data_IF_765315800260
#
_entry.id   IF_765315800260
#
_cell.length_a   1.000
_cell.length_b   1.000
_cell.length_c   1.000
_cell.angle_alpha   90.00
_cell.angle_beta   90.00
_cell.angle_gamma   90.00
#
_symmetry.space_group_name_H-M   'P 1'
#
loop_
_entity.id
_entity.type
_entity.pdbx_description
1 polymer ?
#
# COMPACT_ATOMS: atom_id res chain seq x y z
N UNK A 1 16.02 -12.10 -2.09
CA UNK A 1 14.15 -11.96 -2.39
C UNK A 1 13.77 -12.50 -3.49
N UNK A 2 14.29 -11.78 -4.73
CA UNK A 2 13.59 -12.18 -5.88
C UNK A 2 13.99 -13.64 -5.96
N UNK A 3 14.71 -14.41 -6.22
CA UNK A 3 14.75 -15.88 -6.09
C UNK A 3 13.81 -16.61 -5.17
N UNK A 4 13.64 -16.24 -4.20
CA UNK A 4 12.32 -16.73 -3.04
C UNK A 4 11.28 -16.82 -3.78
N UNK A 5 11.03 -15.34 -3.96
CA UNK A 5 9.76 -14.93 -4.89
C UNK A 5 9.60 -15.94 -6.46
N UNK A 6 10.21 -15.84 -6.68
CA UNK A 6 10.47 -16.78 -8.43
C UNK A 6 9.79 -18.30 -8.31
N UNK A 7 10.62 -18.78 -7.18
CA UNK A 7 10.61 -20.02 -6.60
C UNK A 7 9.24 -20.15 -6.56
N UNK A 8 8.64 -19.55 -5.22
CA UNK A 8 7.75 -19.47 -4.50
C UNK A 8 6.19 -20.24 -5.36
N UNK A 9 5.89 -19.60 -6.76
CA UNK A 9 5.02 -20.19 -7.26
C UNK A 9 5.09 -21.99 -7.67
N UNK A 10 6.28 -21.77 -7.52
CA UNK A 10 6.55 -23.84 -8.22
C UNK A 10 6.61 -24.56 -7.11
N UNK A 11 6.38 -24.56 -6.04
CA UNK A 11 6.24 -25.06 -4.74
C UNK A 11 4.99 -25.95 -4.90
N UNK A 12 5.31 -27.05 -4.64
CA UNK A 12 4.07 -28.10 -4.91
C UNK A 12 2.37 -28.00 -4.01
N UNK A 13 2.86 -27.48 -2.92
CA UNK A 13 1.74 -27.68 -1.78
C UNK A 13 1.50 -26.09 -1.82
N UNK A 14 0.70 -26.03 -0.62
CA UNK A 14 0.36 -24.70 0.05
C UNK A 14 1.57 -24.26 1.72
N UNK A 15 1.72 -25.95 2.21
CA UNK A 15 3.04 -25.46 3.05
C UNK A 15 4.22 -24.86 3.00
N UNK A 16 4.39 -25.38 1.90
CA UNK A 16 5.77 -24.82 1.22
C UNK A 16 5.87 -24.08 0.45
N UNK A 17 4.68 -23.13 0.03
CA UNK A 17 4.24 -21.79 -0.58
C UNK A 17 4.12 -20.96 0.79
N UNK A 18 3.85 -21.19 1.76
CA UNK A 18 3.63 -20.37 3.21
C UNK A 18 5.19 -20.16 3.64
N UNK A 19 5.99 -21.31 3.97
CA UNK A 19 7.69 -20.95 3.79
C UNK A 19 8.46 -20.40 3.49
N UNK A 20 8.48 -20.28 1.80
CA UNK A 20 8.96 -19.12 0.87
C UNK A 20 8.18 -18.17 1.03
N UNK A 21 7.04 -17.60 1.09
CA UNK A 21 6.69 -16.32 1.67
C UNK A 21 7.13 -16.11 2.86
N UNK A 22 7.07 -16.92 4.14
CA UNK A 22 8.05 -16.75 5.39
C UNK A 22 8.93 -16.16 5.32
N UNK A 23 10.05 -16.72 4.31
CA UNK A 23 11.26 -16.30 4.39
C UNK A 23 11.96 -15.05 3.38
N UNK A 24 10.81 -14.68 2.34
CA UNK A 24 10.62 -13.29 1.84
C UNK A 24 10.37 -12.09 1.82
N UNK A 25 9.54 -12.89 3.10
CA UNK A 25 9.02 -11.66 3.88
C UNK A 25 10.10 -10.94 5.40
N UNK A 26 10.38 -12.41 5.80
CA UNK A 26 11.36 -12.34 6.66
C UNK A 26 12.87 -11.07 5.98
N UNK A 27 13.35 -11.28 4.86
CA UNK A 27 14.14 -10.91 4.44
C UNK A 27 13.49 -9.07 3.96
N UNK A 28 12.18 -9.09 3.73
CA UNK A 28 12.04 -7.52 3.58
C UNK A 28 11.90 -7.00 4.63
N UNK A 29 11.26 -7.22 5.48
CA UNK A 29 11.48 -6.87 7.07
C UNK A 29 12.89 -6.63 7.41
N UNK A 30 13.88 -7.51 7.41
CA UNK A 30 14.88 -7.24 7.68
C UNK A 30 15.53 -5.90 7.18
N UNK A 31 15.66 -6.03 5.98
CA UNK A 31 16.00 -4.53 5.23
C UNK A 31 15.27 -3.51 5.91
N UNK A 32 13.93 -3.52 5.95
CA UNK A 32 13.43 -2.56 6.55
C UNK A 32 13.59 -2.07 7.99
N UNK A 33 14.69 -2.22 8.59
CA UNK A 33 14.53 -3.02 10.10
C UNK A 33 16.27 -1.88 9.62
N UNK A 34 16.74 -2.38 8.57
CA UNK A 34 18.42 -1.94 8.37
C UNK A 34 18.08 -0.60 8.33
N UNK A 35 17.16 0.06 7.32
CA UNK A 35 16.71 1.15 7.08
C UNK A 35 16.58 2.32 8.08
N UNK A 36 16.51 1.64 9.60
CA UNK A 36 16.57 2.70 10.62
C UNK A 36 17.69 2.98 11.18
N UNK A 37 18.74 2.71 10.70
CA UNK A 37 20.03 3.67 10.96
C UNK A 37 19.88 4.79 10.12
N UNK A 38 18.82 4.96 9.36
CA UNK A 38 18.77 6.20 8.72
C UNK A 38 17.59 6.87 9.06
N UNK A 39 18.21 7.95 9.23
CA UNK A 39 16.51 8.66 10.19
C UNK A 39 15.45 9.67 9.07
N UNK A 40 16.54 9.69 8.49
CA UNK A 40 15.55 10.79 6.88
C UNK A 40 16.15 10.37 5.35
N UNK A 41 15.69 11.18 4.27
CA UNK A 41 16.54 11.32 3.35
C UNK A 41 18.08 11.22 2.99
N UNK A 42 18.45 12.61 3.74
CA UNK A 42 19.41 12.95 3.81
C UNK A 42 20.59 12.44 4.76
N UNK A 43 20.48 11.45 5.69
CA UNK A 43 21.39 10.01 6.55
C UNK A 43 21.38 9.16 5.37
N UNK A 44 20.27 8.83 4.60
CA UNK A 44 20.55 7.69 3.95
C UNK A 44 21.41 8.24 2.27
N UNK A 45 20.95 9.45 2.10
CA UNK A 45 21.90 9.47 0.70
C UNK A 45 23.52 9.99 1.17
N UNK A 46 23.78 10.38 2.39
CA UNK A 46 25.07 11.26 2.92
C UNK A 46 25.88 9.94 3.13
N UNK A 47 24.98 8.71 3.30
CA UNK A 47 26.04 7.48 3.32
C UNK A 47 25.47 6.56 2.72
N UNK A 48 25.89 6.97 1.11
CA UNK A 48 25.50 6.36 0.05
C UNK A 48 24.91 5.14 -0.40
N UNK A 49 23.67 5.34 0.43
CA UNK A 49 23.02 4.17 0.61
C UNK A 49 21.80 4.27 -0.04
N UNK A 50 21.04 5.28 -0.30
CA UNK A 50 19.40 5.71 -1.30
C UNK A 50 19.75 4.76 -2.08
N UNK A 51 20.86 4.59 -3.47
CA UNK A 51 20.79 4.09 -4.70
C UNK A 51 20.83 2.60 -4.22
N UNK A 52 20.85 1.52 -3.42
CA UNK A 52 20.80 0.02 -2.93
C UNK A 52 19.32 -0.12 -2.66
N UNK A 53 18.96 1.05 -1.71
CA UNK A 53 18.01 0.71 -1.16
C UNK A 53 16.40 0.99 -2.47
N UNK A 54 16.83 1.65 -2.97
CA UNK A 54 15.74 2.06 -4.34
C UNK A 54 15.65 1.29 -5.10
N UNK A 55 17.10 0.12 -5.14
CA UNK A 55 17.35 -1.09 -6.38
C UNK A 55 16.50 -2.06 -5.50
N UNK A 56 16.34 -1.80 -4.05
CA UNK A 56 15.85 -2.74 -3.24
C UNK A 56 14.08 -2.57 -3.58
N UNK A 57 14.18 -1.54 -3.42
CA UNK A 57 12.55 -1.23 -3.57
C UNK A 57 12.22 -2.06 -4.72
N UNK A 58 12.49 -1.29 -5.95
CA UNK A 58 12.40 -2.08 -7.32
C UNK A 58 12.53 -3.75 -6.79
N UNK A 59 12.84 -4.35 -6.93
CA UNK A 59 12.83 -5.91 -6.26
C UNK A 59 11.83 -6.10 -5.71
N UNK A 60 11.13 -5.59 -4.71
CA UNK A 60 10.34 -5.80 -3.75
C UNK A 60 8.79 -5.86 -4.49
N UNK A 61 8.75 -4.52 -5.25
CA UNK A 61 7.68 -4.49 -6.25
C UNK A 61 7.44 -5.49 -7.01
N UNK A 62 8.66 -6.16 -7.76
CA UNK A 62 8.43 -7.06 -8.50
C UNK A 62 7.84 -7.89 -7.25
N UNK A 63 7.78 -8.71 -6.28
CA UNK A 63 7.21 -9.16 -5.89
C UNK A 63 5.75 -9.30 -5.12
N UNK A 64 5.65 -8.23 -5.54
CA UNK A 64 3.79 -8.19 -5.34
C UNK A 64 3.02 -8.61 -6.56
N UNK A 65 4.02 -8.49 -7.95
CA UNK A 65 3.42 -9.48 -9.03
C UNK A 65 2.91 -10.63 -9.00
N UNK A 66 2.86 -11.26 -7.84
CA UNK A 66 2.85 -12.54 -7.83
C UNK A 66 0.76 -12.96 -7.93
N UNK A 67 0.45 -13.97 -8.78
CA UNK A 67 -0.44 -14.52 -8.96
C UNK A 67 -1.02 -14.42 -7.81
N UNK A 68 -2.62 -14.56 -7.89
CA UNK A 68 -3.44 -14.11 -6.50
C UNK A 68 -3.63 -15.52 -5.51
N UNK A 69 -3.63 -16.40 -6.70
CA UNK A 69 -3.72 -18.29 -5.95
C UNK A 69 -2.57 -18.63 -5.70
N UNK A 70 -1.61 -17.70 -5.20
CA UNK A 70 -0.26 -18.11 -4.40
C UNK A 70 -0.66 -17.88 -3.07
N UNK A 71 -0.51 -18.95 -2.09
CA UNK A 71 -0.37 -18.99 -0.73
C UNK A 71 0.85 -18.00 0.11
N UNK A 72 0.45 -17.35 0.96
CA UNK A 72 1.26 -16.18 1.38
C UNK A 72 1.59 -15.23 0.32
N UNK A 73 0.72 -14.57 -0.69
CA UNK A 73 0.97 -13.29 -1.17
C UNK A 73 1.10 -12.29 -0.33
N UNK A 74 -0.37 -12.55 0.81
CA UNK A 74 -0.64 -11.17 1.49
C UNK A 74 0.78 -10.98 2.19
N UNK A 75 1.55 -12.03 3.17
CA UNK A 75 2.32 -12.05 3.94
C UNK A 75 3.71 -11.01 3.22
N UNK A 76 3.75 -11.38 1.70
CA UNK A 76 4.34 -10.35 1.11
C UNK A 76 3.95 -9.12 1.04
N UNK A 77 2.92 -8.32 0.64
CA UNK A 77 2.03 -7.53 0.38
C UNK A 77 2.66 -6.50 1.82
N UNK A 78 2.04 -7.56 2.56
CA UNK A 78 1.73 -6.50 3.92
C UNK A 78 3.57 -5.98 4.47
N UNK A 79 4.61 -7.06 3.90
CA UNK A 79 6.31 -6.91 4.19
C UNK A 79 6.57 -6.03 3.47
N UNK A 80 6.07 -5.44 2.35
CA UNK A 80 6.69 -4.54 1.23
C UNK A 80 5.77 -3.35 1.43
N UNK A 81 4.44 -3.39 1.82
CA UNK A 81 3.83 -2.12 2.44
C UNK A 81 4.19 -1.48 3.66
N UNK A 82 4.97 -2.56 4.94
CA UNK A 82 5.83 -2.06 5.88
C UNK A 82 6.81 -1.49 5.20
N UNK A 83 7.74 -2.21 4.26
CA UNK A 83 8.65 -1.03 3.60
C UNK A 83 8.71 0.20 2.65
N UNK A 84 7.70 0.26 2.74
CA UNK A 84 7.54 1.19 1.68
C UNK A 84 7.10 2.46 2.89
N UNK A 85 6.48 2.15 3.87
CA UNK A 85 6.46 3.38 4.82
C UNK A 85 7.69 4.01 5.61
N UNK A 86 8.67 2.71 5.39
CA UNK A 86 9.68 3.41 5.41
C UNK A 86 11.19 4.12 4.77
N UNK A 87 10.41 3.66 3.45
CA UNK A 87 11.42 4.58 2.08
C UNK A 87 10.63 5.88 1.78
N UNK A 88 9.40 6.07 2.28
CA UNK A 88 8.71 7.13 2.39
C UNK A 88 9.27 8.14 3.32
N UNK A 89 10.30 7.32 3.95
CA UNK A 89 11.01 8.84 5.03
C UNK A 89 12.79 8.91 4.84
N UNK A 90 12.72 7.69 4.25
CA UNK A 90 14.44 7.69 3.92
C UNK A 90 14.79 7.52 2.52
N UNK A 91 13.91 7.49 1.64
CA UNK A 91 13.95 7.79 -0.18
C UNK A 91 13.76 9.13 -0.41
N UNK A 92 12.65 9.97 0.72
CA UNK A 92 11.78 10.79 0.06
C UNK A 92 11.21 11.28 -1.19
N UNK A 93 11.11 12.09 -1.76
CA UNK A 93 10.93 12.00 -2.86
C UNK A 93 11.62 10.55 -4.05
N UNK A 94 12.58 9.97 -3.72
CA UNK A 94 13.06 9.09 -4.40
C UNK A 94 12.14 7.77 -4.22
N UNK A 95 11.08 7.76 -3.53
CA UNK A 95 10.09 6.57 -3.42
C UNK A 95 8.72 6.76 -4.87
N UNK A 96 8.46 8.08 -5.09
CA UNK A 96 7.56 8.50 -6.11
C UNK A 96 7.34 7.64 -7.01
N UNK A 97 8.32 7.58 -7.81
CA UNK A 97 8.15 6.50 -9.26
C UNK A 97 7.68 5.46 -8.89
N UNK A 98 7.59 4.48 -7.67
CA UNK A 98 7.32 3.20 -7.33
C UNK A 98 5.73 3.07 -6.73
N UNK A 99 5.21 4.38 -6.19
CA UNK A 99 3.87 4.76 -5.71
C UNK A 99 2.73 4.15 -6.78
N UNK A 100 3.03 4.18 -8.24
CA UNK A 100 1.99 3.84 -8.88
C UNK A 100 1.86 2.25 -9.05
N UNK A 101 3.19 1.01 -9.32
CA UNK A 101 3.27 0.25 -9.10
C UNK A 101 2.64 -0.40 -8.41
N UNK A 102 3.06 -0.11 -7.00
CA UNK A 102 2.88 -0.66 -5.66
C UNK A 102 1.23 -0.46 -4.98
N UNK A 103 0.84 1.05 -5.49
CA UNK A 103 -0.65 1.07 -5.42
C UNK A 103 -1.36 0.14 -6.47
N UNK A 104 -1.34 0.31 -7.69
CA UNK A 104 -1.79 -1.21 -8.35
C UNK A 104 -1.69 -2.81 -7.79
N UNK A 105 -0.63 -3.12 -7.11
CA UNK A 105 -0.65 -3.92 -6.95
C UNK A 105 -1.40 -4.58 -5.19
N UNK A 106 -0.83 -3.77 -4.38
CA UNK A 106 -1.59 -3.94 -3.00
C UNK A 106 -3.41 -3.72 -2.92
N UNK A 107 -3.74 -3.32 -4.30
CA UNK A 107 -5.20 -3.28 -4.59
C UNK A 107 -5.66 -4.17 -5.81
N UNK A 108 -5.29 -4.77 -5.97
CA UNK A 108 -5.47 -6.12 -6.88
C UNK A 108 -7.06 -6.55 -6.78
N UNK A 109 -7.08 -7.07 -5.50
CA UNK A 109 -8.01 -7.59 -5.01
C UNK A 109 -7.95 -7.22 -3.30
N UNK A 110 -8.82 -5.78 -2.66
CA UNK A 110 -7.84 -5.47 -1.43
C UNK A 110 -9.10 -5.92 -0.54
N UNK A 111 -8.95 -6.77 0.90
CA UNK A 111 -9.70 -6.65 1.57
C UNK A 111 -9.80 -5.69 2.68
N UNK A 112 -10.81 -5.53 3.68
CA UNK A 112 -11.08 -4.42 4.59
C UNK A 112 -9.77 -3.81 5.31
N UNK A 113 -8.79 -5.11 5.51
CA UNK A 113 -7.41 -4.93 6.55
C UNK A 113 -6.55 -3.74 5.47
N UNK A 114 -6.54 -4.58 3.95
CA UNK A 114 -5.86 -4.01 3.10
C UNK A 114 -5.65 -2.55 2.68
N UNK A 115 -7.45 -1.93 2.70
CA UNK A 115 -7.55 -0.66 2.44
C UNK A 115 -7.24 0.29 3.42
N UNK A 116 -7.55 -0.28 4.79
CA UNK A 116 -7.20 0.19 5.83
C UNK A 116 -5.44 0.91 5.33
N UNK A 117 -4.59 -0.15 6.24
CA UNK A 117 -3.50 -0.21 5.73
C UNK A 117 -2.84 0.29 4.39
N UNK A 118 -3.53 0.45 3.48
CA UNK A 118 -3.17 1.66 2.07
C UNK A 118 -3.64 2.62 2.69
N UNK A 119 -4.78 3.00 3.04
CA UNK A 119 -5.08 4.51 3.60
C UNK A 119 -4.14 5.05 4.62
N UNK A 120 -2.99 4.11 5.94
CA UNK A 120 -2.83 4.68 6.15
C UNK A 120 -1.42 5.09 5.84
N UNK A 121 -0.83 4.50 4.69
CA UNK A 121 0.54 4.76 3.31
C UNK A 121 0.01 5.60 2.75
N UNK A 122 -0.79 6.30 2.35
CA UNK A 122 -1.22 7.27 1.57
C UNK A 122 -1.17 8.18 2.98
N UNK A 123 -1.67 8.45 4.20
CA UNK A 123 -1.67 9.45 5.23
C UNK A 123 -0.23 9.55 5.48
N UNK A 124 0.89 9.30 4.78
CA UNK A 124 2.21 9.69 4.98
C UNK A 124 2.40 10.45 3.76
N UNK A 125 2.20 9.84 2.84
CA UNK A 125 2.25 10.17 1.07
C UNK A 125 2.03 11.62 1.19
N UNK A 126 0.82 11.86 1.24
CA UNK A 126 -0.21 12.81 1.20
C UNK A 126 0.76 14.38 1.68
N UNK A 127 0.44 13.93 3.32
CA UNK A 127 1.41 15.63 3.76
C UNK A 127 2.70 15.88 3.53
N UNK A 128 3.36 14.48 2.95
CA UNK A 128 4.84 14.91 2.65
C UNK A 128 5.10 15.35 1.69
N UNK A 129 4.35 14.75 0.14
CA UNK A 129 4.54 15.40 -0.90
C UNK A 129 3.30 16.34 -2.06
N UNK A 130 2.28 16.08 -1.19
CA UNK A 130 1.19 17.55 -1.20
C UNK A 130 1.23 17.42 -3.26
N UNK A 131 1.39 18.75 -3.36
CA UNK A 131 0.63 18.40 -4.94
C UNK A 131 1.58 17.31 -5.91
N UNK A 132 2.73 17.33 -5.64
CA UNK A 132 3.32 16.05 -6.32
C UNK A 132 2.32 14.88 -6.65
N UNK A 133 1.37 14.51 -5.33
CA UNK A 133 0.73 13.40 -5.22
C UNK A 133 -0.69 13.73 -6.46
N UNK A 134 -0.71 14.45 -6.66
CA UNK A 134 -2.21 15.07 -7.70
C UNK A 134 -2.09 14.42 -8.64
N UNK A 135 -1.42 14.36 -9.62
CA UNK A 135 -1.75 13.15 -10.93
C UNK A 135 -2.19 11.51 -10.59
N UNK A 136 -1.05 11.46 -9.47
CA UNK A 136 -1.52 9.84 -8.69
C UNK A 136 -2.69 9.82 -8.43
N UNK A 137 -2.72 10.69 -7.44
CA UNK A 137 -4.36 10.73 -6.61
C UNK A 137 -5.76 10.52 -7.29
N UNK A 138 -5.64 11.58 -8.72
CA UNK A 138 -6.77 11.56 -9.09
C UNK A 138 -7.06 10.71 -9.77
N UNK A 139 -6.38 9.68 -10.16
CA UNK A 139 -6.54 8.54 -11.12
C UNK A 139 -6.80 7.17 -9.92
N UNK A 140 -5.76 7.22 -8.65
CA UNK A 140 -6.39 6.14 -7.63
C UNK A 140 -7.83 6.68 -6.81
N UNK A 141 -8.04 7.66 -6.58
CA UNK A 141 -9.29 7.51 -6.01
C UNK A 141 -10.60 7.19 -6.59
N UNK A 142 -10.86 7.14 -7.35
CA UNK A 142 -11.97 6.27 -8.00
C UNK A 142 -12.06 4.92 -7.66
N UNK A 143 -11.43 3.93 -8.16
CA UNK A 143 -11.25 2.78 -7.80
C UNK A 143 -11.31 2.84 -6.62
N UNK A 144 -10.20 3.53 -5.61
CA UNK A 144 -9.91 3.04 -3.74
C UNK A 144 -11.37 3.47 -3.19
N UNK A 145 -12.01 4.58 -3.42
CA UNK A 145 -13.35 4.99 -2.58
C UNK A 145 -14.24 3.97 -3.45
N UNK A 146 -14.40 3.32 -4.81
CA UNK A 146 -15.29 2.39 -5.03
C UNK A 146 -15.26 1.05 -3.83
N UNK A 147 -13.89 0.23 -4.16
CA UNK A 147 -13.68 -0.25 -3.33
C UNK A 147 -14.08 -0.54 -1.91
N UNK A 148 -13.34 0.79 -1.28
CA UNK A 148 -14.07 1.35 0.18
C UNK A 148 -15.13 0.77 0.62
N UNK A 149 -16.21 1.85 -0.30
CA UNK A 149 -17.62 1.88 0.03
C UNK A 149 -18.25 0.54 -0.37
N UNK A 150 -18.38 -0.27 -1.17
CA UNK A 150 -18.62 -1.45 -1.38
C UNK A 150 -18.18 -2.20 -0.01
N UNK A 151 -16.99 -2.68 0.50
CA UNK A 151 -16.37 -3.24 1.93
C UNK A 151 -16.84 -3.15 3.11
N UNK A 152 -17.38 -1.36 3.21
CA UNK A 152 -18.20 -1.27 4.26
C UNK A 152 -19.72 -1.56 4.18
N UNK A 153 -19.98 -1.47 2.79
CA UNK A 153 -21.68 -1.76 2.77
C UNK A 153 -21.66 -3.32 3.13
N UNK A 154 -20.68 -3.78 2.48
CA UNK A 154 -20.84 -5.57 2.64
C UNK A 154 -20.74 -6.29 4.41
N UNK A 155 -19.62 -5.04 5.29
CA UNK A 155 -19.34 -5.28 6.42
C UNK A 155 -20.27 -4.54 7.43
N UNK A 156 -21.34 -3.75 6.82
CA UNK A 156 -22.90 -3.12 7.90
C UNK A 156 -23.68 -4.18 7.35
N UNK A 157 -23.79 -4.86 5.97
CA UNK A 157 -25.08 -5.74 6.17
C UNK A 157 -24.99 -7.24 6.73
N UNK A 158 -23.89 -7.66 7.33
CA UNK A 158 -23.78 -8.70 7.81
C UNK A 158 -23.99 -8.55 9.44
N UNK A 159 -25.30 -9.57 9.32
CA UNK A 159 -25.80 -9.01 10.52
C UNK A 159 -24.94 -10.51 11.53
N UNK A 160 -24.38 -11.20 11.31
CA UNK A 160 -23.44 -11.66 12.58
C UNK A 160 -22.16 -11.48 12.48
N UNK A 161 -21.87 -10.45 11.94
CA UNK A 161 -20.56 -9.86 11.97
C UNK A 161 -20.78 -8.80 13.64
N UNK A 162 -19.07 -8.75 14.07
CA UNK A 162 -18.95 -7.54 15.24
C UNK A 162 -19.31 -6.36 14.70
N UNK A 163 -20.39 -5.48 15.32
CA UNK A 163 -20.91 -4.20 15.04
C UNK A 163 -19.63 -3.22 15.26
N UNK A 164 -18.69 -3.57 15.50
CA UNK A 164 -17.41 -2.85 15.18
C UNK A 164 -16.31 -2.85 14.28
N UNK A 165 -16.64 -3.90 13.44
CA UNK A 165 -15.95 -4.50 12.48
C UNK A 165 -15.86 -3.55 11.24
N UNK A 166 -16.79 -2.57 10.94
CA UNK A 166 -16.54 -1.34 9.99
C UNK A 166 -15.69 0.06 10.17
N UNK A 167 -15.63 -0.54 11.52
CA UNK A 167 -14.75 0.91 12.45
C UNK A 167 -13.78 1.33 11.73
N UNK A 168 -12.53 0.69 12.06
CA UNK A 168 -11.59 0.96 11.54
C UNK A 168 -11.32 1.52 10.18
N UNK A 169 -12.10 0.29 9.25
CA UNK A 169 -11.84 1.28 7.55
C UNK A 169 -12.70 2.38 7.59
N UNK A 170 -13.56 2.81 8.31
CA UNK A 170 -14.40 4.37 8.23
C UNK A 170 -13.70 5.03 8.79
N UNK A 171 -12.72 4.65 9.81
CA UNK A 171 -12.45 5.75 10.47
C UNK A 171 -10.87 6.31 9.34
N UNK A 172 -10.49 5.18 9.10
CA UNK A 172 -9.31 5.30 8.25
C UNK A 172 -10.10 6.24 7.21
N UNK A 173 -10.74 5.60 6.30
CA UNK A 173 -11.26 6.16 5.09
C UNK A 173 -11.91 8.12 5.04
N UNK A 174 -12.15 8.33 6.40
CA UNK A 174 -12.65 9.24 6.80
C UNK A 174 -11.09 11.09 7.23
N UNK A 175 -10.08 10.23 8.18
CA UNK A 175 -9.49 10.54 8.41
C UNK A 175 -8.61 11.21 7.25
N UNK A 176 -8.56 10.24 5.95
CA UNK A 176 -7.61 9.97 4.70
C UNK A 176 -8.28 11.57 3.91
N UNK A 177 -9.80 11.62 4.00
CA UNK A 177 -10.36 12.92 3.30
C UNK A 177 -10.08 14.21 3.81
N UNK A 178 -9.91 13.83 5.42
CA UNK A 178 -9.53 14.72 6.04
C UNK A 178 -7.96 15.43 5.97
N UNK A 179 -7.55 14.42 5.84
CA UNK A 179 -5.95 14.75 5.33
C UNK A 179 -6.01 15.45 3.84
N UNK A 180 -6.36 14.64 2.89
CA UNK A 180 -6.71 15.87 1.71
C UNK A 180 -7.11 17.03 2.05
N UNK A 181 -7.95 17.54 2.42
CA UNK A 181 -8.09 18.73 2.66
C UNK A 181 -7.49 19.40 3.29
N UNK A 182 -6.84 19.08 4.71
CA UNK A 182 -5.83 19.85 5.47
C UNK A 182 -4.35 20.09 4.47
N UNK A 183 -4.45 19.24 3.48
CA UNK A 183 -3.47 19.45 2.72
C UNK A 183 -3.38 20.08 1.43
N UNK A 184 -5.00 20.97 0.96
CA UNK A 184 -5.41 21.72 0.36
C UNK A 184 -5.32 20.72 -1.39
N UNK A 185 -5.26 19.36 -1.01
CA UNK A 185 -5.72 18.42 -1.97
C UNK A 185 -7.41 18.01 -2.61
N UNK A 186 -8.28 18.73 -1.60
CA UNK A 186 -9.60 18.39 -2.24
C UNK A 186 -10.17 18.15 -3.64
N UNK A 187 -8.80 19.18 -3.98
CA UNK A 187 -9.35 19.28 -5.68
C UNK A 187 -9.50 17.97 -6.10
N UNK A 188 -8.48 16.50 -6.15
CA UNK A 188 -8.33 15.72 -6.37
C UNK A 188 -9.84 14.40 -5.92
N UNK A 189 -10.57 15.01 -5.79
CA UNK A 189 -11.89 14.32 -5.70
C UNK A 189 -12.60 15.08 -6.38
N UNK A 190 -12.92 16.61 -6.50
CA UNK A 190 -13.87 17.61 -7.32
C UNK A 190 -13.63 17.99 -8.42
N UNK A 191 -12.11 17.45 -8.90
CA UNK A 191 -12.45 17.21 -10.16
C UNK A 191 -12.85 15.80 -11.13
N UNK A 192 -13.00 15.04 -9.82
CA UNK A 192 -14.14 13.68 -10.38
C UNK A 192 -14.93 14.00 -11.57
N UNK A 193 -15.32 13.06 -12.32
CA UNK A 193 -16.75 13.40 -13.53
C UNK A 193 -17.87 13.20 -12.70
N UNK A 194 -18.63 13.64 -12.84
CA UNK A 194 -19.95 13.69 -12.30
C UNK A 194 -20.50 12.38 -11.89
N UNK A 195 -20.60 11.76 -12.64
CA UNK A 195 -21.17 10.29 -13.08
C UNK A 195 -20.19 9.78 -11.45
N UNK A 196 -19.09 9.51 -11.17
CA UNK A 196 -18.12 9.20 -10.09
C UNK A 196 -18.96 8.96 -8.95
N UNK A 197 -20.02 10.49 -8.31
CA UNK A 197 -20.38 10.73 -7.01
C UNK A 197 -22.13 9.52 -6.67
N UNK A 198 -22.70 8.98 -8.72
CA UNK A 198 -23.20 8.10 -8.65
C UNK A 198 -23.25 6.77 -8.07
N UNK A 199 -21.71 6.60 -8.76
CA UNK A 199 -20.95 4.78 -8.07
C UNK A 199 -21.06 5.16 -6.87
N UNK A 200 -20.49 6.17 -5.77
CA UNK A 200 -20.30 6.25 -4.36
C UNK A 200 -22.03 6.03 -3.38
N UNK A 201 -22.78 6.25 -4.09
CA UNK A 201 -24.52 6.39 -3.60
C UNK A 201 -25.05 4.89 -3.78
N UNK A 202 -24.57 3.78 -3.77
CA UNK A 202 -24.76 2.45 -3.40
C UNK A 202 -24.37 1.69 -2.99
#
# INVERSE_FOLDING_TARGET
VSRLVADLPLQPDEASQLAYAECAKCNIEFVSRASKAFSVGATMADNGCAEPFAQLTGAFLTALGLPDCVAGRNKICTAVRGYLHRMVICLDAGVLPYIPMAAEQLLRSPDAQDLHDFYALLGQLVPKFKSDLMPFLARLLPPLMQATLSSLGQLDAEPTRDPGAAAPLRKAYLAFLACLCSNRLAEAILCQPADWFEICAL
#
